data_IF_196264348584
#
_entry.id   IF_196264348584
#
_cell.length_a   1.000
_cell.length_b   1.000
_cell.length_c   1.000
_cell.angle_alpha   90.00
_cell.angle_beta   90.00
_cell.angle_gamma   90.00
#
_symmetry.space_group_name_H-M   'P 1'
#
loop_
_entity.id
_entity.type
_entity.pdbx_description
1 polymer ?
#
# COMPACT_ATOMS: atom_id res chain seq x y z
N UNK A 1 42.31 -29.64 37.69
CA UNK A 1 42.12 -28.36 37.51
C UNK A 1 41.97 -27.87 36.22
N UNK A 2 40.60 -27.94 35.44
CA UNK A 2 40.52 -27.90 33.84
C UNK A 2 39.90 -26.53 33.93
N UNK A 3 40.37 -25.59 33.05
CA UNK A 3 39.75 -24.08 32.96
C UNK A 3 38.46 -24.25 32.04
N UNK A 4 37.74 -23.24 32.45
CA UNK A 4 36.27 -23.30 31.64
C UNK A 4 36.31 -22.99 30.57
N UNK A 5 35.26 -23.52 29.57
CA UNK A 5 35.00 -22.74 28.25
C UNK A 5 34.49 -21.58 28.49
N UNK A 6 35.01 -20.34 27.50
CA UNK A 6 34.60 -19.15 27.22
C UNK A 6 33.18 -18.93 26.69
N UNK A 7 32.56 -18.47 27.33
CA UNK A 7 31.42 -17.75 26.92
C UNK A 7 31.26 -17.27 25.53
N UNK A 8 30.89 -17.99 24.66
CA UNK A 8 29.81 -17.45 23.23
C UNK A 8 30.03 -16.42 22.92
N UNK A 9 30.17 -15.42 22.14
CA UNK A 9 30.04 -14.28 21.57
C UNK A 9 28.68 -13.59 20.91
N UNK A 10 27.54 -13.59 21.40
CA UNK A 10 26.52 -13.65 20.32
C UNK A 10 26.60 -12.38 19.27
N UNK A 11 26.32 -12.99 18.45
CA UNK A 11 27.01 -12.53 16.86
C UNK A 11 25.26 -11.50 16.90
N UNK A 12 25.83 -10.31 17.24
CA UNK A 12 24.39 -9.01 16.78
C UNK A 12 24.03 -9.40 15.28
N UNK A 13 22.49 -10.26 15.13
CA UNK A 13 22.11 -10.02 14.04
C UNK A 13 21.73 -8.38 14.18
N UNK A 14 22.54 -7.91 13.27
CA UNK A 14 22.03 -6.45 13.15
C UNK A 14 20.70 -6.63 12.17
N UNK A 15 19.53 -6.30 13.27
CA UNK A 15 18.20 -6.14 12.69
C UNK A 15 18.33 -4.87 12.11
N UNK A 16 18.69 -4.98 10.59
CA UNK A 16 19.00 -3.61 9.75
C UNK A 16 17.35 -4.15 9.23
N UNK A 17 16.77 -2.70 9.94
CA UNK A 17 15.30 -2.74 9.38
C UNK A 17 15.57 -2.02 7.54
N UNK A 18 15.33 -2.74 6.45
CA UNK A 18 15.60 -2.14 5.14
C UNK A 18 14.99 -1.09 5.08
N UNK A 19 14.96 0.27 4.66
CA UNK A 19 14.62 1.13 4.64
C UNK A 19 13.65 0.82 3.35
N UNK A 20 12.37 1.01 2.97
CA UNK A 20 11.59 0.93 1.84
C UNK A 20 11.47 2.58 0.82
N UNK A 21 11.98 2.60 0.12
CA UNK A 21 11.25 4.04 -0.85
C UNK A 21 9.59 3.29 -1.62
N UNK A 22 9.06 4.30 -1.23
CA UNK A 22 8.22 4.11 -2.20
C UNK A 22 7.59 5.81 -2.75
N UNK A 23 7.49 5.52 -4.28
CA UNK A 23 7.12 6.59 -4.82
C UNK A 23 5.95 6.82 -5.12
N UNK A 24 5.70 8.01 -5.31
CA UNK A 24 3.98 8.21 -5.95
C UNK A 24 4.04 8.02 -7.50
N UNK A 25 2.91 7.34 -7.72
CA UNK A 25 2.31 7.50 -9.61
C UNK A 25 1.48 8.25 -9.63
N UNK A 26 1.42 9.06 -10.59
CA UNK A 26 0.36 9.97 -11.38
C UNK A 26 -0.12 9.51 -12.34
N UNK A 27 -1.27 9.65 -12.77
CA UNK A 27 -2.39 9.79 -13.62
C UNK A 27 -2.23 10.15 -14.72
N UNK A 28 -1.60 11.50 -14.98
CA UNK A 28 -1.37 12.27 -15.87
C UNK A 28 -0.17 13.25 -15.65
N UNK A 29 0.72 14.03 -16.54
CA UNK A 29 1.98 14.97 -16.45
C UNK A 29 1.33 15.94 -15.58
N UNK A 30 1.37 16.01 -14.42
CA UNK A 30 0.51 17.40 -13.52
C UNK A 30 2.06 17.51 -12.35
N UNK A 31 1.93 18.43 -11.78
CA UNK A 31 2.84 18.52 -10.74
C UNK A 31 2.50 20.06 -9.55
N UNK A 32 3.09 20.27 -8.75
CA UNK A 32 3.30 21.43 -8.07
C UNK A 32 3.68 22.72 -8.82
N UNK A 33 4.58 22.53 -9.89
CA UNK A 33 4.99 23.28 -10.52
C UNK A 33 4.49 23.23 -12.32
N UNK A 34 3.79 21.78 -12.53
CA UNK A 34 2.84 22.16 -13.43
C UNK A 34 1.69 22.05 -13.77
N UNK A 35 0.83 22.90 -14.51
CA UNK A 35 -0.35 22.67 -14.28
C UNK A 35 -1.20 21.21 -15.26
N UNK A 36 -2.08 21.28 -14.29
CA UNK A 36 -2.91 19.44 -15.31
C UNK A 36 -3.25 20.22 -17.05
N UNK A 37 -2.90 19.22 -17.77
CA UNK A 37 -3.18 19.33 -19.24
C UNK A 37 -3.14 18.17 -19.48
N UNK A 38 -4.41 18.26 -21.20
CA UNK A 38 -4.76 16.88 -21.59
C UNK A 38 -5.78 16.20 -20.59
N UNK A 39 -5.72 14.81 -20.81
CA UNK A 39 -6.71 13.95 -20.31
C UNK A 39 -5.71 13.30 -18.80
N UNK A 40 -6.99 13.17 -18.42
CA UNK A 40 -7.24 13.15 -16.64
C UNK A 40 -6.24 11.83 -16.47
N UNK A 41 -6.23 10.91 -17.60
CA UNK A 41 -5.99 9.78 -17.60
C UNK A 41 -4.67 9.58 -18.59
N UNK A 42 -3.75 9.28 -18.67
CA UNK A 42 -2.48 9.17 -19.86
C UNK A 42 -1.67 8.09 -19.58
N UNK A 43 -2.18 6.86 -20.34
CA UNK A 43 -1.25 5.87 -20.94
C UNK A 43 -0.01 5.76 -20.62
N UNK A 44 0.82 6.57 -21.95
CA UNK A 44 1.98 6.67 -22.21
C UNK A 44 2.82 7.14 -21.03
N UNK A 45 2.20 8.32 -20.48
CA UNK A 45 3.10 8.89 -19.48
C UNK A 45 2.78 7.76 -18.30
N UNK A 46 1.68 6.81 -17.76
CA UNK A 46 1.94 6.27 -16.60
C UNK A 46 2.81 4.96 -16.85
N UNK A 47 2.83 4.37 -17.58
CA UNK A 47 4.22 3.56 -18.53
C UNK A 47 5.46 3.98 -18.48
N UNK A 48 5.85 5.34 -18.94
CA UNK A 48 6.99 6.01 -18.33
C UNK A 48 7.23 6.04 -17.38
N UNK A 49 6.38 6.62 -16.48
CA UNK A 49 6.82 6.92 -14.97
C UNK A 49 6.92 5.85 -14.14
N UNK A 50 6.12 4.57 -14.34
CA UNK A 50 6.16 3.59 -13.67
C UNK A 50 7.11 2.63 -13.86
N UNK A 51 7.81 2.78 -15.06
CA UNK A 51 8.94 2.19 -15.48
C UNK A 51 10.32 3.21 -14.82
N UNK A 52 10.37 4.42 -14.96
CA UNK A 52 11.28 5.31 -14.14
C UNK A 52 11.35 5.16 -13.10
N UNK A 53 10.61 5.16 -12.22
CA UNK A 53 10.32 4.26 -10.87
C UNK A 53 11.25 2.99 -10.60
N UNK A 54 10.83 1.88 -11.54
CA UNK A 54 11.71 0.69 -11.33
C UNK A 54 12.98 0.81 -11.75
N UNK A 55 13.36 1.70 -12.55
CA UNK A 55 14.76 1.48 -13.24
C UNK A 55 15.80 2.79 -11.97
N UNK A 56 14.94 3.38 -11.24
CA UNK A 56 15.56 4.26 -10.04
C UNK A 56 15.81 3.34 -8.91
N UNK A 57 15.32 2.30 -8.68
CA UNK A 57 15.26 1.64 -7.73
C UNK A 57 13.96 1.38 -6.66
N UNK A 58 12.93 2.09 -7.09
CA UNK A 58 12.23 2.40 -5.47
C UNK A 58 11.51 0.83 -5.75
N UNK A 59 10.96 0.65 -4.51
CA UNK A 59 10.28 -0.55 -3.67
C UNK A 59 8.90 -1.17 -4.13
N UNK A 60 8.02 0.20 -4.34
CA UNK A 60 6.87 0.36 -3.99
C UNK A 60 6.20 1.88 -5.08
N UNK A 61 5.58 1.74 -5.60
CA UNK A 61 4.80 3.18 -6.15
C UNK A 61 2.98 3.28 -5.53
N UNK A 62 3.07 4.26 -5.02
CA UNK A 62 1.93 4.86 -4.47
C UNK A 62 0.78 5.26 -5.22
N UNK A 63 -0.58 4.63 -5.80
CA UNK A 63 -1.25 5.45 -5.96
C UNK A 63 -2.41 6.04 -5.22
N UNK A 64 -2.69 7.41 -5.63
CA UNK A 64 -3.52 7.77 -4.61
C UNK A 64 -5.09 7.78 -5.48
N UNK A 65 -5.79 8.45 -4.04
CA UNK A 65 -7.14 7.81 -4.42
C UNK A 65 -7.49 9.66 -4.36
N UNK A 66 -8.54 10.43 -4.98
CA UNK A 66 -9.08 11.51 -5.28
C UNK A 66 -10.27 11.29 -6.17
N UNK A 67 -11.52 11.86 -5.47
CA UNK A 67 -12.63 12.29 -6.77
C UNK A 67 -12.14 12.81 -8.42
N UNK A 68 -11.48 13.53 -8.77
CA UNK A 68 -10.89 13.71 -9.42
C UNK A 68 -9.97 12.81 -10.83
N UNK A 69 -9.12 11.57 -9.74
CA UNK A 69 -8.43 11.01 -10.33
C UNK A 69 -9.15 9.91 -11.32
N UNK A 70 -8.75 8.82 -12.33
CA UNK A 70 -8.95 7.68 -12.53
C UNK A 70 -9.14 6.69 -11.40
N UNK A 71 -9.67 5.65 -11.80
CA UNK A 71 -9.46 4.56 -11.07
C UNK A 71 -7.93 3.59 -10.79
N UNK A 72 -7.55 3.80 -9.05
CA UNK A 72 -6.29 3.30 -8.97
C UNK A 72 -6.22 2.61 -9.01
N UNK A 73 -7.36 0.93 -9.54
CA UNK A 73 -6.73 -0.08 -9.73
C UNK A 73 -6.36 -0.35 -10.84
N UNK A 74 -7.50 0.51 -12.17
CA UNK A 74 -7.06 0.20 -13.52
C UNK A 74 -5.51 0.54 -13.55
N UNK A 75 -5.31 1.72 -13.25
CA UNK A 75 -4.07 2.32 -13.20
C UNK A 75 -2.77 1.06 -12.90
N UNK A 76 -3.12 0.70 -11.43
CA UNK A 76 -2.30 -0.42 -10.77
C UNK A 76 -2.15 -1.74 -11.77
N UNK A 77 -3.04 -2.15 -12.34
CA UNK A 77 -3.08 -3.29 -13.36
C UNK A 77 -2.31 -3.01 -15.06
N UNK A 78 -2.77 -1.36 -15.77
CA UNK A 78 -2.18 -1.10 -16.44
C UNK A 78 -0.49 -1.18 -15.99
N UNK A 79 -0.05 -0.56 -14.99
CA UNK A 79 1.25 -0.18 -14.86
C UNK A 79 2.01 -1.53 -14.51
N UNK A 80 1.38 -2.62 -13.80
CA UNK A 80 1.96 -3.62 -13.54
C UNK A 80 2.42 -4.40 -14.73
N UNK A 81 1.51 -4.15 -15.96
CA UNK A 81 1.45 -4.78 -17.12
C UNK A 81 2.96 -4.43 -17.80
N UNK A 82 3.77 -3.68 -17.24
CA UNK A 82 4.81 -3.15 -17.72
C UNK A 82 5.64 -2.69 -17.25
N UNK A 83 5.85 -3.25 -15.62
CA UNK A 83 6.69 -3.47 -14.25
C UNK A 83 7.05 -4.95 -13.96
N UNK A 84 8.16 -5.21 -14.16
CA UNK A 84 8.78 -6.61 -13.59
C UNK A 84 9.00 -6.50 -11.59
N UNK A 85 9.25 -5.86 -11.18
CA UNK A 85 9.55 -5.53 -9.77
C UNK A 85 9.19 -4.54 -8.95
N UNK A 86 8.69 -3.85 -9.53
CA UNK A 86 8.09 -2.07 -8.89
C UNK A 86 6.82 -3.60 -8.45
N UNK A 87 6.39 -3.00 -6.68
CA UNK A 87 5.30 -3.10 -5.66
C UNK A 87 4.30 -1.79 -6.21
N UNK A 88 3.53 -2.50 -6.28
CA UNK A 88 2.28 -1.27 -6.56
C UNK A 88 1.05 -1.19 -4.93
N UNK A 89 0.99 0.49 -4.62
CA UNK A 89 0.34 0.53 -3.54
C UNK A 89 -0.98 1.25 -3.96
N UNK A 90 -2.23 0.80 -4.00
CA UNK A 90 -3.53 0.94 -3.86
C UNK A 90 -3.88 1.86 -3.21
N UNK A 91 -4.61 2.91 -3.24
CA UNK A 91 -4.93 3.47 -2.11
C UNK A 91 -6.62 3.41 -2.53
N UNK A 92 -7.43 2.67 -1.57
CA UNK A 92 -8.44 2.27 -1.17
C UNK A 92 -9.44 2.81 -0.10
N UNK A 93 -10.00 3.75 -0.40
CA UNK A 93 -11.32 4.77 0.35
C UNK A 93 -12.35 3.72 0.98
N UNK A 94 -12.94 3.37 1.87
CA UNK A 94 -13.46 2.68 2.41
C UNK A 94 -15.02 3.44 2.59
N UNK A 95 -15.96 2.16 2.32
CA UNK A 95 -17.26 3.17 1.87
C UNK A 95 -18.09 3.57 0.80
N UNK A 96 -17.10 3.33 -0.27
CA UNK A 96 -17.80 3.49 -1.50
C UNK A 96 -17.77 2.12 -2.36
N UNK A 97 -16.74 1.15 -1.79
CA UNK A 97 -17.05 -0.03 -2.37
C UNK A 97 -17.25 -0.99 -1.37
N UNK A 98 -18.09 -2.30 -1.33
CA UNK A 98 -18.09 -3.44 -0.89
C UNK A 98 -17.02 -3.79 -0.01
N UNK A 99 -16.49 -4.53 1.24
CA UNK A 99 -15.46 -4.50 1.38
C UNK A 99 -15.14 -5.99 0.49
N UNK A 100 -16.21 -7.09 0.26
CA UNK A 100 -16.12 -7.95 -0.35
C UNK A 100 -15.56 -8.06 -1.37
N UNK A 101 -16.13 -6.82 -2.07
CA UNK A 101 -15.64 -6.38 -3.65
C UNK A 101 -14.56 -5.92 -3.98
N UNK A 102 -14.00 -4.81 -2.85
CA UNK A 102 -12.73 -4.49 -2.81
C UNK A 102 -11.71 -5.63 -2.36
N UNK A 103 -11.51 -6.76 -1.73
CA UNK A 103 -11.02 -7.84 -1.27
C UNK A 103 -11.18 -8.97 -2.70
N UNK A 104 -12.17 -9.00 -2.54
CA UNK A 104 -11.85 -9.80 -4.81
C UNK A 104 -10.98 -8.76 -5.65
N UNK A 105 -10.75 -7.53 -5.81
CA UNK A 105 -10.06 -6.73 -7.01
C UNK A 105 -8.89 -7.03 -6.31
N UNK A 106 -8.46 -6.88 -4.65
CA UNK A 106 -6.86 -6.95 -4.65
C UNK A 106 -6.66 -8.37 -4.75
N UNK A 107 -7.02 -9.55 -4.44
CA UNK A 107 -7.11 -10.52 -4.38
C UNK A 107 -6.67 -11.13 -6.18
N UNK A 108 -7.31 -10.57 -6.97
CA UNK A 108 -7.27 -10.71 -8.42
C UNK A 108 -6.22 -9.78 -9.01
N UNK A 109 -5.83 -8.76 -8.59
CA UNK A 109 -4.88 -7.96 -8.86
C UNK A 109 -3.44 -8.24 -8.41
N UNK A 110 -3.83 -9.19 -7.06
CA UNK A 110 -2.52 -9.72 -6.58
C UNK A 110 -2.14 -10.44 -7.66
N UNK A 111 -2.64 -11.69 -8.07
CA UNK A 111 -2.41 -12.65 -8.83
C UNK A 111 -1.99 -12.62 -10.67
N UNK A 112 -2.71 -10.91 -10.87
CA UNK A 112 -2.43 -10.71 -12.14
C UNK A 112 -0.90 -10.41 -12.01
N UNK A 113 -0.54 -9.63 -10.83
CA UNK A 113 0.89 -8.84 -10.53
C UNK A 113 1.81 -9.79 -10.37
N UNK A 114 1.99 -11.10 -10.16
CA UNK A 114 3.16 -11.80 -9.56
C UNK A 114 2.72 -12.25 -8.14
N UNK A 115 2.07 -11.91 -7.86
CA UNK A 115 1.62 -12.71 -5.99
C UNK A 115 2.52 -11.99 -4.97
N UNK A 116 3.56 -11.07 -4.93
CA UNK A 116 3.88 -10.30 -4.02
C UNK A 116 4.56 -8.81 -3.95
N UNK A 117 3.63 -8.26 -5.01
CA UNK A 117 3.98 -7.01 -5.20
C UNK A 117 2.95 -5.86 -5.00
N UNK A 118 1.67 -6.42 -4.59
CA UNK A 118 0.52 -5.50 -4.12
C UNK A 118 0.39 -5.51 -2.24
N UNK A 119 0.44 -3.97 -2.49
CA UNK A 119 0.20 -3.74 -0.69
C UNK A 119 -0.94 -2.53 -1.45
N UNK A 120 -2.01 -3.03 0.57
CA UNK A 120 -3.24 -1.97 0.58
C UNK A 120 -2.63 -1.07 0.88
N UNK A 121 -2.57 0.26 0.57
CA UNK A 121 -2.76 1.39 1.42
C UNK A 121 -4.30 2.19 1.88
N UNK A 122 -4.38 1.66 2.84
CA UNK A 122 -6.04 2.25 3.66
C UNK A 122 -5.47 3.97 3.77
N UNK A 123 -6.03 4.77 3.11
CA UNK A 123 -5.86 6.45 3.28
C UNK A 123 -7.22 6.39 4.40
N UNK A 124 -7.08 6.46 5.73
CA UNK A 124 -8.43 7.12 6.68
C UNK A 124 -8.26 6.12 7.92
N UNK A 125 -8.36 6.86 8.67
CA UNK A 125 -8.83 6.28 10.60
C UNK A 125 -9.83 5.60 10.09
N UNK A 126 -10.18 4.69 10.01
CA UNK A 126 -10.95 3.29 10.58
C UNK A 126 -11.10 3.27 11.87
N UNK A 127 -11.79 4.78 12.53
CA UNK A 127 -12.13 4.76 13.91
C UNK A 127 -13.65 3.31 13.84
N UNK A 128 -13.45 2.03 14.38
CA UNK A 128 -14.16 1.40 14.16
C UNK A 128 -15.17 1.76 15.10
N UNK A 129 -16.32 2.34 14.86
CA UNK A 129 -17.45 2.62 15.82
C UNK A 129 -17.95 0.87 15.90
N UNK A 130 -17.81 0.46 16.34
CA UNK A 130 -18.21 -0.83 17.06
C UNK A 130 -19.63 -0.12 17.59
N UNK A 131 -20.79 -0.43 17.11
CA UNK A 131 -21.39 -0.60 18.17
C UNK A 131 -21.66 -1.59 19.28
N UNK A 132 -20.64 -1.81 19.70
CA UNK A 132 -20.74 -3.05 21.01
C UNK A 132 -21.08 -1.71 22.41
N UNK A 133 -22.90 -2.08 22.68
CA UNK A 133 -23.21 -1.07 23.95
C UNK A 133 -22.64 -2.71 24.91
N UNK A 134 -21.05 -2.67 25.47
CA UNK A 134 -20.77 -2.95 26.76
C UNK A 134 -21.88 -2.19 27.65
N UNK A 135 -23.00 -3.11 28.00
CA UNK A 135 -24.11 -2.85 29.42
C UNK A 135 -23.20 -3.71 30.23
N UNK A 136 -22.45 -2.20 30.58
CA UNK A 136 -21.76 -2.64 32.36
C UNK A 136 -23.08 -3.55 32.89
N UNK A 137 -22.42 -4.51 33.25
CA UNK A 137 -23.28 -4.88 34.91
C UNK A 137 -23.81 -3.67 36.02
N UNK A 138 -24.89 -3.73 36.35
CA UNK A 138 -24.82 -2.87 37.63
C UNK A 138 -25.02 -3.36 38.67
N UNK A 139 -24.33 -2.72 39.48
CA UNK A 139 -24.08 -3.89 40.53
C UNK A 139 -25.50 -3.91 41.78
N UNK A 140 -25.57 -5.14 41.68
CA UNK A 140 -27.06 -5.34 42.64
C UNK A 140 -26.84 -4.50 43.89
N UNK A 141 -27.59 -3.67 44.41
CA UNK A 141 -27.82 -3.26 45.22
C UNK A 141 -28.29 -4.33 46.61
N UNK A 142 -27.35 -4.20 47.36
CA UNK A 142 -26.91 -5.00 48.75
C UNK A 142 -28.45 -5.01 49.57
N UNK A 143 -29.36 -5.23 50.14
CA UNK A 143 -29.90 -4.86 50.65
C UNK A 143 -29.40 -5.03 52.72
#
# INVERSE_FOLDING_TARGET
MAPCPHFGGAVFTEIAMPVEFVGFLHYNESSESLAPHGAVVQPEFIKAFARAQEEGGFDKALIAYHSSAGDGFLVAQYAAAFTERLGLLVAHRPGFVAPTVAARKFATLDHLSGGARLGQYHLGRQRCRTTARRRLPRPRRAV
#
